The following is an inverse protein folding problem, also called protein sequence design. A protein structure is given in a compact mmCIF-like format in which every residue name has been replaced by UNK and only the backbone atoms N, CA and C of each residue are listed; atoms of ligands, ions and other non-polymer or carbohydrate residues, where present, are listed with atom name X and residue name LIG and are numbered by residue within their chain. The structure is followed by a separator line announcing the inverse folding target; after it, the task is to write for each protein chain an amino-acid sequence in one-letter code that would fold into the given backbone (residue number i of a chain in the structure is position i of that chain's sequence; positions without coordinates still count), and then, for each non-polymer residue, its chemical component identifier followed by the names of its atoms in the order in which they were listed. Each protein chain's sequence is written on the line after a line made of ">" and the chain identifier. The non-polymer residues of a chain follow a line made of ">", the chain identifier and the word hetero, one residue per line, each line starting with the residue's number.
data_IF_026048581447
#
_entry.id   IF_026048581447
#
_cell.length_a   1.000
_cell.length_b   1.000
_cell.length_c   1.000
_cell.angle_alpha   90.00
_cell.angle_beta   90.00
_cell.angle_gamma   90.00
#
_symmetry.space_group_name_H-M   'P 1'
#
loop_
_entity.id
_entity.type
_entity.pdbx_description
1 polymer ?
#
# COMPACT_ATOMS: atom_id res chain seq x y z
N UNK A 1 0.26 22.23 77.10
CA UNK A 1 0.62 22.79 76.34
C UNK A 1 1.46 22.21 75.30
N UNK A 2 1.68 21.77 74.33
CA UNK A 2 2.68 21.54 73.25
C UNK A 2 2.12 20.83 71.88
N UNK A 3 2.05 21.92 70.88
CA UNK A 3 1.31 21.71 69.64
C UNK A 3 1.65 20.76 68.68
N UNK A 4 0.38 20.03 67.98
CA UNK A 4 -0.01 18.63 67.52
C UNK A 4 0.78 19.60 65.58
N UNK A 5 2.02 18.94 65.16
CA UNK A 5 2.17 19.19 63.89
C UNK A 5 1.61 17.96 62.41
N UNK A 6 0.46 18.02 62.35
CA UNK A 6 -0.12 17.65 61.10
C UNK A 6 0.74 17.55 59.74
N UNK A 7 1.43 16.80 58.94
CA UNK A 7 2.13 16.75 57.92
C UNK A 7 1.07 17.40 57.17
N UNK A 8 1.81 18.32 55.76
CA UNK A 8 0.78 18.85 55.07
C UNK A 8 0.76 17.86 53.96
N UNK A 9 -0.69 17.59 53.87
CA UNK A 9 -1.19 16.92 52.77
C UNK A 9 -0.37 17.38 51.17
N UNK A 10 0.44 17.04 50.56
CA UNK A 10 0.29 17.46 48.89
C UNK A 10 -0.73 17.06 48.22
N UNK A 11 -1.76 17.62 48.30
CA UNK A 11 -2.91 17.06 47.24
C UNK A 11 -2.03 17.45 45.47
N UNK A 12 -1.43 15.88 45.44
CA UNK A 12 -1.34 16.30 43.73
C UNK A 12 -2.58 15.53 42.54
N UNK A 13 -2.80 16.78 41.81
CA UNK A 13 -2.67 16.67 40.39
C UNK A 13 -4.23 15.89 39.69
N UNK A 14 -5.03 15.44 40.27
CA UNK A 14 -6.01 14.73 39.66
C UNK A 14 -7.02 15.25 38.58
N UNK A 15 -6.69 16.47 38.17
CA UNK A 15 -7.03 17.36 37.18
C UNK A 15 -6.34 17.04 35.86
N UNK A 16 -4.93 16.93 36.11
CA UNK A 16 -3.96 16.96 35.49
C UNK A 16 -3.66 15.87 34.19
N UNK A 17 -4.23 14.64 35.15
CA UNK A 17 -3.86 12.92 34.74
C UNK A 17 -5.24 13.09 33.33
N UNK A 18 -6.41 13.41 34.22
CA UNK A 18 -7.65 13.15 32.89
C UNK A 18 -7.52 14.20 31.89
N UNK A 19 -7.26 15.22 31.66
CA UNK A 19 -7.34 16.25 30.57
C UNK A 19 -5.58 15.81 29.91
N UNK A 20 -4.75 15.63 30.39
CA UNK A 20 -3.38 14.69 29.38
C UNK A 20 -3.99 13.66 28.73
N UNK A 21 -4.71 12.94 29.21
CA UNK A 21 -5.42 11.48 28.93
C UNK A 21 -6.62 11.87 28.06
N UNK A 22 -7.45 12.64 27.68
CA UNK A 22 -8.47 13.35 26.98
C UNK A 22 -7.33 13.70 26.04
N UNK A 23 -6.55 14.46 26.13
CA UNK A 23 -5.75 15.29 24.50
C UNK A 23 -4.92 13.85 24.10
N UNK A 24 -4.13 12.42 25.31
CA UNK A 24 -3.99 11.62 24.15
C UNK A 24 -5.03 10.81 23.41
N UNK A 25 -6.03 10.96 23.39
CA UNK A 25 -7.24 10.08 23.36
C UNK A 25 -7.06 10.65 22.11
N UNK A 26 -7.80 11.79 22.12
CA UNK A 26 -8.22 12.74 21.09
C UNK A 26 -7.34 12.94 19.68
N UNK A 27 -5.48 12.64 19.83
CA UNK A 27 -4.84 12.82 18.95
C UNK A 27 -4.73 11.49 18.55
N UNK A 28 -4.76 9.86 19.23
CA UNK A 28 -4.63 8.74 19.13
C UNK A 28 -6.17 8.38 17.68
N UNK A 29 -7.69 9.35 18.39
CA UNK A 29 -8.72 9.48 17.07
C UNK A 29 -8.08 9.97 15.95
N UNK A 30 -7.35 11.12 15.70
CA UNK A 30 -7.21 11.82 14.48
C UNK A 30 -6.29 11.23 13.50
N UNK A 31 -5.16 10.24 14.52
CA UNK A 31 -4.18 9.50 13.79
C UNK A 31 -4.56 8.08 13.17
N UNK A 32 -6.12 7.75 13.86
CA UNK A 32 -7.06 6.72 13.16
C UNK A 32 -7.53 7.22 11.94
N UNK A 33 -8.11 8.08 12.06
CA UNK A 33 -9.02 8.93 11.03
C UNK A 33 -7.74 9.36 9.63
N UNK A 34 -6.74 9.38 10.18
CA UNK A 34 -5.46 9.77 8.50
C UNK A 34 -5.13 8.59 8.14
N UNK A 35 -5.01 7.36 9.12
CA UNK A 35 -4.61 5.90 8.46
C UNK A 35 -6.06 5.61 7.73
N UNK A 36 -7.11 5.59 8.18
CA UNK A 36 -8.41 5.06 7.35
C UNK A 36 -8.45 5.96 5.85
N UNK A 37 -8.75 7.20 6.26
CA UNK A 37 -8.65 8.37 5.04
C UNK A 37 -7.38 7.90 4.03
N UNK A 38 -6.14 6.93 4.12
CA UNK A 38 -5.40 6.86 3.54
C UNK A 38 -5.18 5.42 2.49
N UNK A 39 -5.95 4.60 3.84
CA UNK A 39 -5.93 3.22 3.45
C UNK A 39 -7.71 3.18 2.13
N UNK A 40 -8.20 3.97 2.63
CA UNK A 40 -9.26 4.47 1.39
C UNK A 40 -8.81 4.87 0.02
N UNK A 41 -8.07 6.13 0.35
CA UNK A 41 -7.34 6.23 -0.80
C UNK A 41 -5.67 5.47 -2.12
N UNK A 42 -6.05 4.44 -0.96
CA UNK A 42 -4.84 3.42 -1.50
C UNK A 42 -5.67 2.41 -2.30
N UNK A 43 -7.11 1.85 -1.82
CA UNK A 43 -8.08 0.97 -2.18
C UNK A 43 -8.49 1.65 -3.24
N UNK A 44 -8.87 2.93 -3.88
CA UNK A 44 -9.51 3.16 -4.74
C UNK A 44 -8.31 3.54 -5.83
N UNK A 45 -7.24 3.46 -5.49
CA UNK A 45 -5.43 3.69 -6.29
C UNK A 45 -5.67 2.15 -7.15
N UNK A 46 -6.03 1.45 -6.28
CA UNK A 46 -5.43 -0.12 -6.74
C UNK A 46 -6.43 -0.25 -7.53
N UNK A 47 -7.89 0.30 -7.53
CA UNK A 47 -9.26 -0.66 -8.27
C UNK A 47 -9.13 0.69 -9.71
N UNK A 48 -8.50 1.29 -9.60
CA UNK A 48 -8.53 2.56 -10.64
C UNK A 48 -7.39 1.76 -11.67
N UNK A 49 -6.32 0.71 -11.20
CA UNK A 49 -5.03 0.36 -12.01
C UNK A 49 -6.09 -1.27 -12.97
N UNK A 50 -6.80 -1.90 -12.23
CA UNK A 50 -7.51 -2.43 -12.03
C UNK A 50 -8.68 -2.53 -13.44
N UNK A 51 -9.42 -1.36 -14.19
CA UNK A 51 -10.58 -1.34 -14.54
C UNK A 51 -10.89 -0.53 -16.02
N UNK A 52 -9.89 -0.61 -16.83
CA UNK A 52 -10.43 0.00 -17.65
C UNK A 52 -10.35 -0.55 -19.06
N UNK A 53 -8.87 -0.69 -19.50
CA UNK A 53 -8.06 -1.16 -21.06
C UNK A 53 -7.89 -2.48 -20.45
N UNK A 54 -8.38 -3.29 -22.14
CA UNK A 54 -7.72 -4.54 -22.26
C UNK A 54 -6.08 -4.78 -21.74
N UNK A 55 -5.73 -6.01 -21.70
CA UNK A 55 -4.07 -6.12 -21.75
C UNK A 55 -3.55 -6.35 -22.79
N UNK A 56 -2.80 -5.68 -23.51
CA UNK A 56 -1.90 -5.61 -24.40
C UNK A 56 -1.41 -7.31 -24.74
N UNK A 57 -0.60 -7.79 -23.56
CA UNK A 57 -0.49 -8.98 -23.09
C UNK A 57 -1.30 -9.68 -23.64
N UNK A 58 -2.87 -10.10 -23.24
CA UNK A 58 -3.94 -10.60 -23.27
C UNK A 58 -3.75 -10.71 -25.04
N UNK A 59 -3.79 -10.08 -25.81
CA UNK A 59 -4.09 -9.59 -27.04
C UNK A 59 -2.79 -10.48 -27.99
N UNK A 60 -1.83 -10.33 -27.58
CA UNK A 60 -0.46 -10.99 -28.01
C UNK A 60 -0.61 -12.42 -27.61
N UNK A 61 -0.98 -13.03 -26.95
CA UNK A 61 -1.30 -14.57 -26.14
C UNK A 61 -1.83 -14.89 -26.91
N UNK A 62 -3.46 -14.51 -27.53
CA UNK A 62 -4.14 -14.93 -28.21
C UNK A 62 -3.97 -15.18 -29.61
N UNK A 63 -2.71 -14.59 -29.85
CA UNK A 63 -2.13 -14.83 -31.57
C UNK A 63 -1.88 -15.95 -32.29
N UNK A 64 -2.36 -16.63 -32.79
CA UNK A 64 -2.50 -18.22 -32.97
C UNK A 64 -1.04 -18.17 -33.99
N UNK A 65 -0.46 -19.47 -33.74
CA UNK A 65 1.19 -19.95 -34.27
C UNK A 65 2.13 -18.74 -33.79
N UNK A 66 1.89 -18.09 -32.42
CA UNK A 66 2.94 -17.64 -31.75
C UNK A 66 3.87 -18.04 -31.13
N UNK A 67 4.81 -17.95 -31.26
CA UNK A 67 5.33 -18.76 -29.70
C UNK A 67 5.98 -17.44 -28.68
N UNK A 68 6.35 -18.35 -27.86
CA UNK A 68 6.65 -17.34 -26.73
C UNK A 68 8.00 -16.56 -26.62
N UNK A 69 8.73 -16.90 -27.77
CA UNK A 69 10.34 -15.84 -27.69
C UNK A 69 9.39 -14.77 -28.04
N UNK A 70 8.81 -14.74 -29.58
CA UNK A 70 8.02 -13.79 -30.09
C UNK A 70 7.30 -13.19 -29.48
N UNK A 71 5.99 -13.66 -28.96
CA UNK A 71 5.73 -12.68 -27.96
C UNK A 71 6.20 -11.88 -26.41
N UNK A 72 7.27 -12.41 -26.17
CA UNK A 72 8.41 -11.79 -25.52
C UNK A 72 9.18 -10.48 -25.83
N UNK A 73 9.57 -10.88 -27.55
CA UNK A 73 9.78 -9.75 -28.12
C UNK A 73 8.66 -8.68 -28.23
N UNK A 74 7.67 -9.09 -28.58
CA UNK A 74 6.71 -8.07 -28.80
C UNK A 74 6.18 -7.44 -27.64
N UNK A 75 6.24 -7.88 -26.29
CA UNK A 75 6.15 -7.35 -24.99
C UNK A 75 7.35 -6.40 -24.75
N UNK A 76 8.83 -6.53 -25.48
CA UNK A 76 9.75 -5.79 -25.37
C UNK A 76 9.36 -4.24 -25.90
N UNK A 77 8.74 -4.26 -26.95
CA UNK A 77 8.71 -3.22 -27.81
C UNK A 77 7.89 -2.09 -27.04
N UNK A 78 7.16 -2.58 -25.96
CA UNK A 78 6.44 -1.26 -25.34
C UNK A 78 7.29 -0.45 -24.82
N UNK A 79 6.86 0.76 -24.36
CA UNK A 79 7.67 1.99 -23.69
C UNK A 79 7.78 1.45 -21.93
N UNK A 80 8.48 2.03 -21.65
CA UNK A 80 8.84 1.62 -20.20
C UNK A 80 7.41 1.90 -18.88
N UNK A 81 6.70 2.32 -19.57
CA UNK A 81 5.38 2.88 -18.66
C UNK A 81 4.52 1.23 -18.88
N UNK A 82 3.95 1.32 -20.47
CA UNK A 82 3.40 0.14 -20.68
C UNK A 82 3.99 -0.91 -20.41
N UNK A 83 4.96 -0.98 -20.49
CA UNK A 83 5.64 -2.73 -20.51
C UNK A 83 5.52 -2.87 -18.60
N UNK A 84 5.68 -1.91 -17.67
CA UNK A 84 5.23 -1.95 -16.34
C UNK A 84 3.82 -2.33 -15.92
N UNK A 85 3.18 -1.50 -16.40
CA UNK A 85 1.94 -1.66 -16.43
C UNK A 85 1.16 -3.55 -17.22
N UNK A 86 1.41 -3.35 -17.84
CA UNK A 86 1.37 -4.94 -18.54
C UNK A 86 1.67 -5.91 -18.12
N UNK A 87 3.28 -5.94 -17.23
CA UNK A 87 4.02 -6.72 -16.57
C UNK A 87 3.01 -7.26 -15.24
N UNK A 88 2.33 -6.20 -14.82
CA UNK A 88 1.51 -6.09 -13.12
C UNK A 88 0.27 -7.30 -13.83
N UNK A 89 0.08 -6.94 -14.69
CA UNK A 89 -1.06 -7.73 -15.10
C UNK A 89 -0.67 -9.55 -15.86
N UNK A 90 0.54 -9.44 -16.27
CA UNK A 90 0.48 -10.45 -16.98
C UNK A 90 0.93 -11.89 -15.28
N UNK A 91 0.23 -12.95 -15.27
CA UNK A 91 0.75 -14.09 -14.13
C UNK A 91 2.17 -14.42 -13.62
N UNK A 92 2.36 -15.03 -12.37
CA UNK A 92 3.45 -15.25 -12.14
C UNK A 92 4.58 -16.48 -12.89
N UNK A 93 3.76 -17.39 -13.59
CA UNK A 93 4.69 -18.14 -14.47
C UNK A 93 5.46 -17.59 -15.74
N UNK A 94 3.88 -16.85 -16.57
CA UNK A 94 4.11 -16.04 -17.50
C UNK A 94 5.72 -15.07 -17.57
N UNK A 95 5.49 -14.02 -16.14
CA UNK A 95 6.61 -13.23 -15.81
C UNK A 95 7.84 -14.41 -15.88
N UNK A 96 8.11 -15.44 -15.05
CA UNK A 96 8.84 -15.98 -14.58
C UNK A 96 9.57 -16.80 -16.24
N UNK A 97 8.84 -16.78 -17.48
CA UNK A 97 9.13 -17.13 -18.66
C UNK A 97 9.58 -16.22 -19.41
N UNK A 98 9.18 -14.76 -19.16
CA UNK A 98 10.15 -13.75 -19.72
C UNK A 98 11.37 -13.54 -19.07
N UNK A 99 11.34 -13.60 -17.87
CA UNK A 99 12.50 -13.20 -17.21
C UNK A 99 13.67 -13.85 -17.59
N UNK A 100 13.13 -15.63 -17.50
CA UNK A 100 14.73 -16.33 -18.39
C UNK A 100 14.58 -16.29 -19.90
N UNK A 101 13.89 -15.85 -20.52
CA UNK A 101 13.95 -15.13 -21.73
C UNK A 101 14.92 -14.51 -21.67
N UNK A 102 14.62 -13.15 -21.02
CA UNK A 102 15.78 -11.69 -20.75
C UNK A 102 17.08 -12.47 -20.45
N UNK A 103 17.35 -13.35 -19.34
CA UNK A 103 19.03 -13.85 -19.55
C UNK A 103 19.26 -14.83 -20.08
N UNK A 104 18.64 -15.43 -21.21
CA UNK A 104 18.48 -16.29 -21.74
C UNK A 104 19.41 -15.54 -23.55
N UNK A 105 19.26 -14.49 -23.62
CA UNK A 105 19.49 -13.25 -25.07
C UNK A 105 19.87 -12.56 -24.80
#
# INVERSE_FOLDING_TARGET
>A
MSPEVSPPTSKRNRINVEAKSVETNNIQLELMDKITQNIDKLTRSIDSIDNSEPSCWNIIREIPNLDDSARFKALDLFNTRAKKFEFMKITSEERSKWITHKLMH
#
